data_IF_998674164645
#
_entry.id   IF_998674164645
#
_cell.length_a   1.000
_cell.length_b   1.000
_cell.length_c   1.000
_cell.angle_alpha   90.00
_cell.angle_beta   90.00
_cell.angle_gamma   90.00
#
_symmetry.space_group_name_H-M   'P 1'
#
loop_
_entity.id
_entity.type
_entity.pdbx_description
1 polymer ?
#
# COMPACT_ATOMS: atom_id res chain seq x y z
N UNK A 1 2.48 3.79 29.69
CA UNK A 1 3.05 4.34 29.35
C UNK A 1 3.62 4.59 28.66
N UNK A 2 3.50 4.10 28.62
CA UNK A 2 3.82 4.49 27.34
C UNK A 2 4.07 5.21 27.02
N UNK A 3 3.82 4.45 26.39
CA UNK A 3 3.91 4.86 25.46
C UNK A 3 4.15 6.05 24.53
N UNK A 4 3.85 6.52 25.17
CA UNK A 4 4.44 7.90 24.90
C UNK A 4 5.28 7.86 23.74
N UNK A 5 6.33 7.84 24.26
CA UNK A 5 7.77 8.21 23.17
C UNK A 5 7.91 7.72 22.31
N UNK A 6 7.47 6.55 22.29
CA UNK A 6 6.95 5.77 20.52
C UNK A 6 6.08 6.45 20.31
N UNK A 7 4.83 6.96 20.46
CA UNK A 7 3.85 8.20 19.92
C UNK A 7 5.18 9.32 19.25
N UNK A 8 5.63 9.99 19.97
CA UNK A 8 6.53 11.23 19.58
C UNK A 8 7.17 11.03 18.44
N UNK A 9 7.62 9.72 18.30
CA UNK A 9 8.22 9.37 17.00
C UNK A 9 7.10 8.54 16.01
N UNK A 10 5.98 9.17 15.94
CA UNK A 10 4.95 7.80 15.32
C UNK A 10 4.82 8.95 13.53
N UNK A 11 5.35 10.17 13.74
CA UNK A 11 5.51 10.48 12.08
C UNK A 11 6.62 9.69 11.75
N UNK A 12 7.17 9.20 11.84
CA UNK A 12 8.59 8.42 11.09
C UNK A 12 8.37 6.55 11.36
N UNK A 13 6.88 5.99 11.80
CA UNK A 13 6.68 5.20 11.88
C UNK A 13 5.73 4.47 10.39
N UNK A 14 5.42 2.93 10.83
CA UNK A 14 4.39 2.34 9.58
C UNK A 14 3.60 2.22 10.57
N UNK A 15 2.34 2.47 10.03
CA UNK A 15 1.22 1.69 10.71
C UNK A 15 0.44 0.94 9.61
N UNK A 16 0.07 -0.46 9.65
CA UNK A 16 -0.42 -1.54 8.60
C UNK A 16 -1.92 -1.78 9.48
N UNK A 17 -2.89 -1.71 8.86
CA UNK A 17 -4.48 -2.64 9.15
C UNK A 17 -4.80 -3.22 7.90
N UNK A 18 -5.49 -4.21 8.51
CA UNK A 18 -6.06 -5.01 6.84
C UNK A 18 -7.77 -5.40 7.48
N UNK A 19 -8.65 -5.03 6.92
CA UNK A 19 -10.07 -5.48 6.69
C UNK A 19 -10.67 -6.25 5.77
N UNK A 20 -11.51 -6.93 5.66
CA UNK A 20 -11.80 -7.52 4.41
C UNK A 20 -13.07 -7.30 4.00
N UNK A 21 -13.29 -7.35 2.19
CA UNK A 21 -14.90 -7.10 1.67
C UNK A 21 -14.51 -8.69 1.10
N UNK A 22 -15.27 -9.44 1.41
CA UNK A 22 -15.08 -10.82 1.00
C UNK A 22 -14.29 -11.49 0.33
N UNK A 23 -13.28 -11.52 0.05
CA UNK A 23 -11.63 -12.51 0.09
C UNK A 23 -10.74 -11.44 -0.42
N UNK A 24 -11.26 -9.94 -0.50
CA UNK A 24 -10.36 -8.98 -0.95
C UNK A 24 -10.01 -8.22 0.06
N UNK A 25 -8.63 -8.60 0.46
CA UNK A 25 -8.17 -7.89 1.91
C UNK A 25 -7.95 -6.47 1.67
N UNK A 26 -8.35 -5.74 2.44
CA UNK A 26 -8.22 -4.04 1.89
C UNK A 26 -7.44 -3.77 3.33
N UNK A 27 -6.09 -3.14 2.61
CA UNK A 27 -4.50 -2.79 3.18
C UNK A 27 -4.53 -1.27 3.91
N UNK A 28 -4.40 -0.57 4.92
CA UNK A 28 -4.45 0.83 4.67
C UNK A 28 -3.13 1.02 5.36
N UNK A 29 -3.01 2.10 4.63
CA UNK A 29 -1.77 2.25 5.26
C UNK A 29 -0.81 3.45 5.47
N UNK A 30 -0.34 3.67 6.80
CA UNK A 30 -0.21 5.00 7.05
C UNK A 30 1.48 5.23 7.63
N UNK A 31 2.05 6.35 7.20
CA UNK A 31 3.34 7.01 7.27
C UNK A 31 4.15 6.80 6.11
N UNK A 32 5.42 6.30 6.61
CA UNK A 32 6.34 5.94 6.03
C UNK A 32 6.86 5.05 5.45
N UNK A 33 6.97 4.55 3.73
CA UNK A 33 7.29 3.60 3.66
C UNK A 33 8.51 3.77 3.49
N UNK A 34 9.45 3.71 4.14
CA UNK A 34 10.48 3.84 3.55
C UNK A 34 11.53 2.68 3.71
N UNK A 35 12.94 2.63 3.31
CA UNK A 35 13.63 1.43 3.24
C UNK A 35 14.04 0.69 4.84
N UNK A 36 13.74 1.49 5.68
CA UNK A 36 13.86 1.02 7.11
C UNK A 36 12.52 -0.13 7.68
N UNK A 37 11.64 0.10 6.95
CA UNK A 37 10.73 -0.36 7.10
C UNK A 37 9.77 -1.59 5.98
N UNK A 38 10.87 -1.58 5.22
CA UNK A 38 10.56 -2.31 3.87
C UNK A 38 10.26 -3.84 4.59
N UNK A 39 11.41 -4.42 5.27
CA UNK A 39 10.62 -5.25 5.74
C UNK A 39 9.45 -6.12 6.54
N UNK A 40 9.17 -5.02 7.37
CA UNK A 40 7.46 -4.86 7.64
C UNK A 40 7.08 -5.25 6.87
N UNK A 41 6.93 -4.19 5.67
CA UNK A 41 5.92 -4.20 4.55
C UNK A 41 5.71 -4.66 4.03
N UNK A 42 7.11 -5.59 3.90
CA UNK A 42 7.19 -6.52 2.81
C UNK A 42 6.38 -8.21 3.40
N UNK A 43 6.69 -8.00 4.57
CA UNK A 43 5.84 -9.54 5.07
C UNK A 43 4.52 -8.94 5.75
N UNK A 44 4.03 -7.86 5.70
CA UNK A 44 2.48 -7.92 6.28
C UNK A 44 2.00 -7.56 4.90
N UNK A 45 2.68 -7.72 3.48
CA UNK A 45 1.49 -7.96 2.69
C UNK A 45 1.44 -9.54 1.70
N UNK A 46 2.59 -9.93 2.14
CA UNK A 46 2.83 -11.15 1.88
C UNK A 46 1.55 -12.32 3.21
N UNK A 47 1.47 -11.89 4.02
CA UNK A 47 0.34 -12.54 4.99
C UNK A 47 -0.97 -12.10 4.58
N UNK A 48 -1.05 -10.70 3.63
CA UNK A 48 -2.85 -10.56 4.02
C UNK A 48 -3.26 -10.98 2.64
N UNK A 49 -2.77 -11.92 1.62
CA UNK A 49 -3.17 -12.87 0.79
C UNK A 49 -2.94 -12.47 -0.86
N UNK A 50 -3.36 -12.91 -1.36
CA UNK A 50 -3.50 -12.81 -2.90
C UNK A 50 -4.19 -11.70 -3.63
N UNK A 51 -5.27 -11.28 -3.21
CA UNK A 51 -6.14 -10.52 -3.20
C UNK A 51 -6.35 -9.38 -2.84
N UNK A 52 -5.81 -7.92 -3.03
CA UNK A 52 -5.84 -7.03 -1.60
C UNK A 52 -6.26 -5.89 -2.78
N UNK A 53 -6.57 -4.79 -1.57
CA UNK A 53 -6.50 -2.90 -2.32
C UNK A 53 -5.65 -2.52 -1.23
N UNK A 54 -4.77 -2.14 -1.69
CA UNK A 54 -3.72 -0.81 -1.01
C UNK A 54 -4.42 1.05 -0.53
N UNK A 55 -4.86 1.03 0.30
CA UNK A 55 -5.23 2.16 0.73
C UNK A 55 -4.12 2.58 1.00
N UNK A 56 -3.36 3.69 0.36
CA UNK A 56 -2.31 4.62 0.37
C UNK A 56 -2.55 5.91 0.56
N UNK A 57 -3.95 6.58 0.97
CA UNK A 57 -4.10 7.78 1.47
C UNK A 57 -3.44 8.18 2.95
N UNK A 58 -2.80 7.47 3.48
CA UNK A 58 -2.52 7.66 4.45
C UNK A 58 -0.85 7.66 4.81
N UNK A 59 -0.15 7.66 3.80
CA UNK A 59 0.78 7.31 3.73
C UNK A 59 1.87 8.70 3.14
N UNK A 60 2.64 9.21 4.24
CA UNK A 60 3.40 10.43 4.02
C UNK A 60 4.06 10.81 2.77
N UNK A 61 5.31 9.77 2.74
CA UNK A 61 6.35 9.35 2.11
C UNK A 61 6.77 8.02 1.79
N UNK A 62 6.73 8.12 0.10
CA UNK A 62 7.36 6.63 -0.06
C UNK A 62 8.63 6.66 -0.90
N UNK A 63 9.67 6.44 -1.00
CA UNK A 63 10.44 6.09 -1.25
C UNK A 63 10.59 4.89 -2.93
N UNK A 64 11.50 4.70 -3.78
CA UNK A 64 11.37 3.40 -4.50
C UNK A 64 11.69 2.33 -4.08
N UNK A 65 11.98 1.95 -3.00
CA UNK A 65 12.52 0.22 -2.36
C UNK A 65 10.80 0.54 -2.42
N UNK A 66 10.04 0.45 -1.20
CA UNK A 66 8.55 0.77 -0.90
C UNK A 66 7.86 0.65 -2.40
N UNK A 67 7.88 1.64 -3.86
CA UNK A 67 7.19 1.11 -4.91
C UNK A 67 7.71 -0.33 -5.35
N UNK A 68 9.00 -0.16 -4.81
CA UNK A 68 9.47 -2.14 -5.79
C UNK A 68 8.76 -2.73 -5.05
N UNK A 69 8.03 -2.82 -4.31
CA UNK A 69 7.56 -4.25 -3.08
C UNK A 69 6.06 -3.94 -3.93
N UNK A 70 5.69 -3.27 -3.74
CA UNK A 70 3.97 -2.76 -4.42
C UNK A 70 4.11 -3.19 -6.05
N UNK A 71 5.07 -3.25 -6.60
CA UNK A 71 4.91 -3.63 -8.20
C UNK A 71 5.33 -4.87 -8.11
N UNK A 72 6.32 -5.49 -7.01
CA UNK A 72 5.99 -6.98 -7.21
C UNK A 72 5.22 -7.46 -6.34
N UNK A 73 4.36 -7.15 -5.62
CA UNK A 73 2.98 -7.60 -5.04
C UNK A 73 2.08 -7.64 -6.79
N UNK A 74 2.15 -6.96 -7.42
CA UNK A 74 1.41 -6.41 -8.44
C UNK A 74 1.46 -7.81 -9.45
N UNK A 75 2.69 -7.69 -9.66
CA UNK A 75 3.59 -8.83 -10.42
C UNK A 75 2.88 -9.97 -10.13
N UNK A 76 3.23 -10.54 -8.67
CA UNK A 76 3.26 -11.59 -8.37
C UNK A 76 1.35 -12.07 -8.60
N UNK A 77 0.54 -10.79 -8.27
CA UNK A 77 -0.78 -11.18 -7.75
C UNK A 77 -1.64 -11.77 -9.84
N UNK A 78 -0.95 -11.02 -10.56
CA UNK A 78 -1.11 -11.46 -11.90
C UNK A 78 -0.56 -12.69 -12.09
N UNK A 79 -0.02 -13.59 -11.93
CA UNK A 79 0.77 -14.72 -11.71
C UNK A 79 -0.30 -15.58 -11.55
N UNK A 80 -0.37 -15.53 -10.23
CA UNK A 80 -1.45 -16.33 -9.58
C UNK A 80 -3.17 -15.80 -9.32
N UNK A 81 -3.39 -15.25 -10.61
CA UNK A 81 -4.51 -14.96 -10.26
C UNK A 81 -5.44 -14.13 -9.32
N UNK A 82 -4.66 -13.19 -8.74
CA UNK A 82 -5.06 -12.74 -7.70
C UNK A 82 -5.59 -11.25 -8.01
N UNK A 83 -6.41 -10.65 -7.06
CA UNK A 83 -7.00 -9.06 -7.70
C UNK A 83 -5.74 -8.12 -6.76
N UNK A 84 -5.90 -7.38 -7.64
CA UNK A 84 -4.51 -6.45 -6.91
C UNK A 84 -5.28 -4.62 -7.36
N UNK A 85 -5.24 -3.68 -6.22
CA UNK A 85 -5.85 -1.91 -6.98
C UNK A 85 -5.05 -1.34 -5.59
N UNK A 86 -4.90 -0.44 -6.12
CA UNK A 86 -4.20 0.88 -5.25
C UNK A 86 -5.56 1.74 -5.39
N UNK A 87 -5.17 2.54 -4.13
CA UNK A 87 -6.33 3.78 -3.88
C UNK A 87 -5.58 4.46 -2.75
N UNK A 88 -6.36 5.95 -3.00
CA UNK A 88 -5.70 6.97 -2.19
C UNK A 88 -4.34 7.59 -2.60
N UNK A 89 -3.78 7.59 -4.14
CA UNK A 89 -3.03 8.15 -4.35
C UNK A 89 -2.45 9.22 -4.59
N UNK A 90 -1.50 10.21 -3.79
CA UNK A 90 -1.79 11.38 -3.97
C UNK A 90 -0.23 11.53 -4.38
N UNK A 91 -0.57 12.62 -5.47
CA UNK A 91 0.87 13.02 -6.01
C UNK A 91 2.04 13.51 -5.39
N UNK A 92 1.68 14.55 -4.04
CA UNK A 92 2.32 15.29 -3.36
C UNK A 92 3.19 14.29 -2.33
N UNK A 93 2.50 13.00 -2.10
CA UNK A 93 2.90 12.40 -0.87
C UNK A 93 3.95 10.78 -1.94
N UNK A 94 3.21 10.45 -2.98
CA UNK A 94 4.34 9.47 -3.37
C UNK A 94 4.71 9.88 -5.13
N UNK A 95 5.12 11.08 -4.84
CA UNK A 95 5.56 11.82 -6.37
C UNK A 95 7.21 10.45 -7.10
N UNK A 96 7.38 9.63 -6.19
CA UNK A 96 7.93 8.84 -6.99
C UNK A 96 7.01 7.79 -8.27
N UNK A 97 5.78 7.36 -7.68
CA UNK A 97 4.79 6.81 -8.80
C UNK A 97 4.88 7.71 -10.02
N UNK A 98 4.56 9.04 -9.60
CA UNK A 98 4.51 9.94 -11.16
C UNK A 98 5.43 10.30 -11.40
N UNK A 99 6.96 10.08 -11.13
CA UNK A 99 7.89 10.56 -11.70
C UNK A 99 8.72 9.58 -12.41
N UNK A 100 8.31 8.25 -11.66
CA UNK A 100 8.85 7.10 -12.67
C UNK A 100 8.05 6.79 -13.99
N UNK A 101 6.44 7.41 -14.04
CA UNK A 101 5.31 6.83 -14.99
C UNK A 101 4.57 5.65 -14.54
N UNK A 102 5.02 5.02 -13.49
CA UNK A 102 4.19 4.18 -12.40
C UNK A 102 2.78 4.08 -12.36
N UNK A 103 2.51 5.65 -12.35
CA UNK A 103 1.20 6.19 -11.77
C UNK A 103 0.30 5.62 -13.67
N UNK A 104 0.92 5.75 -14.45
CA UNK A 104 -0.37 4.99 -15.38
C UNK A 104 -0.26 4.03 -15.79
N UNK A 105 0.66 2.80 -15.22
CA UNK A 105 0.80 1.53 -15.49
C UNK A 105 0.09 0.65 -14.39
N UNK A 106 0.04 1.48 -12.79
CA UNK A 106 -0.71 0.65 -12.12
C UNK A 106 -2.11 0.77 -11.89
N UNK A 107 -2.63 0.06 -11.40
CA UNK A 107 -4.39 -0.38 -11.32
C UNK A 107 -4.43 0.97 -10.27
N UNK A 108 -5.15 1.77 -10.47
CA UNK A 108 -4.82 3.01 -9.39
C UNK A 108 -6.89 3.26 -9.75
N UNK A 109 -7.26 3.29 -8.71
CA UNK A 109 -8.74 3.63 -8.60
C UNK A 109 -8.88 5.35 -7.95
N UNK A 110 -9.65 5.96 -7.56
CA UNK A 110 -10.07 6.87 -7.25
C UNK A 110 -10.54 6.91 -5.85
N UNK A 111 -11.67 5.87 -5.26
CA UNK A 111 -12.45 5.17 -4.09
C UNK A 111 -12.03 3.37 -4.36
N UNK A 112 -12.59 3.25 -2.82
CA UNK A 112 -12.60 1.68 -2.41
C UNK A 112 -13.59 1.16 -3.06
N UNK A 113 -14.71 2.13 -3.55
CA UNK A 113 -16.05 1.77 -4.21
C UNK A 113 -15.81 1.21 -6.06
N UNK A 114 -14.99 2.12 -6.32
CA UNK A 114 -14.51 1.86 -7.22
C UNK A 114 -13.14 0.70 -7.93
N UNK A 115 -12.49 0.36 -7.09
CA UNK A 115 -11.87 -1.16 -7.19
C UNK A 115 -12.47 -1.85 -6.81
N UNK A 116 -13.52 -1.99 -5.65
CA UNK A 116 -14.03 -3.03 -5.52
C UNK A 116 -14.54 -3.55 -6.93
N UNK A 117 -15.51 -2.33 -7.12
CA UNK A 117 -16.35 -2.93 -8.61
C UNK A 117 -14.96 -3.31 -9.64
N UNK A 118 -13.93 -2.72 -10.22
CA UNK A 118 -12.57 -3.32 -11.18
C UNK A 118 -12.49 -4.92 -10.52
N UNK A 119 -12.48 -5.10 -9.62
CA UNK A 119 -12.09 -6.29 -9.15
C UNK A 119 -13.12 -7.43 -8.91
N UNK A 120 -14.49 -7.24 -9.16
CA UNK A 120 -15.16 -8.26 -8.88
C UNK A 120 -16.06 -7.64 -10.24
#
# INVERSE_FOLDING_TARGET
>A
MMMSAEDDLGSATLHLATSFVGEIAVVTVEGFLDATRREQFAEYLSQAGPSMILDLSGVTFMDSRALGLIIHHWQDSQTTGGAFALIGVDYSRTKIMWITGLAKVLPLYDSLEEALGALT
#
